data_IF_706128795974
#
_entry.id   IF_706128795974
#
_cell.length_a   1.000
_cell.length_b   1.000
_cell.length_c   1.000
_cell.angle_alpha   90.00
_cell.angle_beta   90.00
_cell.angle_gamma   90.00
#
_symmetry.space_group_name_H-M   'P 1'
#
loop_
_entity.id
_entity.type
_entity.pdbx_description
1 polymer ?
#
# COMPACT_ATOMS: atom_id res chain seq x y z
N UNK A 1 -1.89 -20.51 -9.58
CA UNK A 1 -3.20 -19.93 -10.30
C UNK A 1 -3.81 -19.75 -8.95
N UNK A 2 -3.84 -18.14 -9.04
CA UNK A 2 -4.46 -17.58 -7.78
C UNK A 2 -5.64 -16.99 -7.77
N UNK A 3 -6.94 -17.94 -8.84
CA UNK A 3 -8.08 -17.29 -8.32
C UNK A 3 -8.48 -18.14 -7.75
N UNK A 4 -8.97 -17.03 -6.58
CA UNK A 4 -9.60 -16.97 -5.35
C UNK A 4 -11.39 -17.41 -4.88
N UNK A 5 -11.98 -16.76 -6.13
CA UNK A 5 -13.56 -16.88 -5.81
C UNK A 5 -13.97 -15.96 -7.18
N UNK A 6 -15.30 -16.48 -7.87
CA UNK A 6 -15.90 -15.33 -8.28
C UNK A 6 -17.31 -14.90 -8.06
N UNK A 7 -17.32 -13.95 -8.64
CA UNK A 7 -17.83 -13.17 -8.21
C UNK A 7 -18.95 -12.60 -9.18
N UNK A 8 -20.65 -12.20 -9.13
CA UNK A 8 -21.57 -12.46 -10.16
C UNK A 8 -22.29 -11.54 -9.22
N UNK A 9 -22.97 -10.43 -10.28
CA UNK A 9 -24.08 -9.53 -10.17
C UNK A 9 -25.57 -10.15 -9.59
N UNK A 10 -26.41 -9.63 -8.02
CA UNK A 10 -27.45 -10.52 -8.06
C UNK A 10 -28.36 -10.54 -8.61
N UNK A 11 -28.30 -9.54 -10.15
CA UNK A 11 -29.40 -8.96 -10.80
C UNK A 11 -29.16 -9.76 -12.03
N UNK A 12 -28.11 -10.70 -12.56
CA UNK A 12 -28.35 -11.96 -13.19
C UNK A 12 -28.53 -12.98 -13.07
N UNK A 13 -29.76 -13.65 -13.52
CA UNK A 13 -30.72 -14.65 -13.67
C UNK A 13 -30.10 -15.76 -14.09
N UNK A 14 -29.31 -15.80 -15.03
CA UNK A 14 -28.22 -16.88 -15.55
C UNK A 14 -27.44 -17.46 -14.61
N UNK A 15 -27.09 -16.92 -13.33
CA UNK A 15 -26.27 -17.79 -12.32
C UNK A 15 -26.90 -17.46 -10.75
N UNK A 16 -28.27 -16.93 -10.81
CA UNK A 16 -29.20 -17.17 -9.29
C UNK A 16 -28.64 -18.61 -9.02
N UNK A 17 -28.51 -19.62 -9.57
CA UNK A 17 -28.64 -21.17 -9.61
C UNK A 17 -27.45 -21.45 -8.51
N UNK A 18 -26.44 -20.40 -8.61
CA UNK A 18 -25.33 -20.64 -7.87
C UNK A 18 -25.09 -20.48 -6.84
N UNK A 19 -26.20 -19.42 -6.27
CA UNK A 19 -26.07 -19.20 -5.35
C UNK A 19 -25.80 -20.08 -3.94
N UNK A 20 -25.15 -19.80 -2.68
CA UNK A 20 -24.53 -20.40 -2.07
C UNK A 20 -23.50 -21.66 -2.37
N UNK A 21 -23.35 -22.15 -3.85
CA UNK A 21 -22.34 -23.09 -4.39
C UNK A 21 -20.88 -22.79 -4.28
N UNK A 22 -19.83 -23.77 -4.39
CA UNK A 22 -18.73 -23.60 -4.67
C UNK A 22 -17.97 -23.77 -5.96
N UNK A 23 -17.17 -23.30 -6.10
CA UNK A 23 -16.22 -23.88 -8.14
C UNK A 23 -15.01 -24.42 -7.31
N UNK A 24 -14.32 -25.53 -7.98
CA UNK A 24 -13.11 -25.90 -7.93
C UNK A 24 -12.29 -25.43 -9.20
N UNK A 25 -11.20 -24.46 -8.47
CA UNK A 25 -10.13 -24.01 -9.11
C UNK A 25 -9.61 -25.49 -10.06
N UNK A 26 -9.61 -25.19 -11.20
CA UNK A 26 -9.12 -26.13 -12.24
C UNK A 26 -7.38 -26.54 -11.42
N UNK A 27 -6.62 -27.37 -12.16
CA UNK A 27 -5.07 -28.42 -11.85
C UNK A 27 -4.82 -28.22 -10.18
N UNK A 28 -4.75 -27.34 -8.85
CA UNK A 28 -4.84 -27.05 -7.62
C UNK A 28 -5.61 -27.66 -6.89
N UNK A 29 -6.93 -28.01 -7.71
CA UNK A 29 -8.26 -28.60 -6.83
C UNK A 29 -9.08 -27.52 -5.73
N UNK A 30 -8.73 -26.62 -5.56
CA UNK A 30 -9.08 -25.35 -4.50
C UNK A 30 -10.36 -25.35 -4.39
N UNK A 31 -10.95 -25.47 -3.33
CA UNK A 31 -12.68 -24.80 -3.60
C UNK A 31 -12.51 -23.42 -3.45
N UNK A 32 -13.30 -23.03 -3.47
CA UNK A 32 -14.03 -21.42 -3.87
C UNK A 32 -15.15 -21.17 -3.31
N UNK A 33 -15.54 -20.02 -2.68
CA UNK A 33 -16.73 -19.36 -2.55
C UNK A 33 -17.40 -19.08 -3.96
N UNK A 34 -18.82 -18.78 -4.25
CA UNK A 34 -18.86 -18.18 -4.98
C UNK A 34 -20.28 -16.89 -4.72
N UNK A 35 -20.01 -15.76 -5.11
CA UNK A 35 -20.29 -14.67 -4.34
C UNK A 35 -21.13 -13.63 -4.88
N UNK A 36 -22.03 -13.26 -4.22
CA UNK A 36 -22.63 -11.95 -5.39
C UNK A 36 -22.20 -10.85 -4.71
N UNK A 37 -21.97 -9.31 -5.92
CA UNK A 37 -21.65 -8.41 -5.50
C UNK A 37 -22.48 -7.09 -6.63
N UNK A 38 -22.78 -6.24 -6.28
CA UNK A 38 -23.12 -5.04 -7.33
C UNK A 38 -21.65 -4.57 -8.27
N UNK A 39 -20.67 -4.78 -7.47
CA UNK A 39 -19.86 -4.24 -8.12
C UNK A 39 -19.54 -5.00 -9.74
N UNK A 40 -20.20 -5.80 -9.70
CA UNK A 40 -20.17 -7.00 -11.32
C UNK A 40 -21.02 -6.60 -12.39
N UNK A 41 -20.47 -6.06 -13.49
CA UNK A 41 -21.40 -5.39 -14.49
C UNK A 41 -21.80 -6.81 -15.50
N UNK A 42 -23.16 -7.50 -15.57
CA UNK A 42 -23.63 -8.63 -15.95
C UNK A 42 -22.98 -8.63 -17.47
N UNK A 43 -23.13 -7.16 -18.18
CA UNK A 43 -23.07 -7.21 -19.42
C UNK A 43 -21.78 -7.05 -20.25
N UNK A 44 -20.98 -6.88 -19.01
CA UNK A 44 -19.05 -7.24 -19.28
C UNK A 44 -18.94 -8.43 -19.29
N UNK A 45 -18.08 -9.54 -20.42
CA UNK A 45 -17.57 -10.45 -20.80
C UNK A 45 -18.87 -11.26 -20.42
N UNK A 46 -18.66 -12.39 -19.87
CA UNK A 46 -19.17 -13.30 -19.13
C UNK A 46 -20.60 -12.77 -17.92
N UNK A 47 -20.19 -11.58 -17.22
CA UNK A 47 -20.64 -11.90 -16.36
C UNK A 47 -20.41 -12.36 -15.15
N UNK A 48 -19.00 -13.00 -15.14
CA UNK A 48 -18.72 -13.25 -14.07
C UNK A 48 -17.13 -13.13 -13.91
N UNK A 49 -17.06 -12.34 -12.95
CA UNK A 49 -15.72 -11.48 -12.39
C UNK A 49 -14.83 -12.83 -11.33
N UNK A 50 -13.84 -13.28 -11.88
CA UNK A 50 -12.81 -13.52 -11.06
C UNK A 50 -11.80 -12.31 -10.07
N UNK A 51 -11.82 -13.04 -8.81
CA UNK A 51 -10.91 -12.16 -7.83
C UNK A 51 -9.82 -12.48 -7.35
N UNK A 52 -8.31 -11.93 -7.37
CA UNK A 52 -7.45 -12.52 -6.16
C UNK A 52 -6.90 -11.16 -6.01
N UNK A 53 -7.41 -11.05 -4.77
CA UNK A 53 -7.11 -9.97 -3.59
C UNK A 53 -5.62 -9.39 -3.25
N UNK A 54 -5.01 -10.37 -3.35
CA UNK A 54 -3.10 -10.62 -3.34
C UNK A 54 -2.45 -9.52 -4.92
N UNK A 55 -3.35 -9.21 -5.72
CA UNK A 55 -2.25 -9.09 -6.78
C UNK A 55 -3.52 -8.25 -7.71
N UNK A 56 -4.32 -7.27 -7.05
CA UNK A 56 -5.30 -6.61 -7.45
C UNK A 56 -5.98 -5.85 -6.96
N UNK A 57 -5.57 -4.07 -6.63
CA UNK A 57 -6.30 -3.56 -5.48
C UNK A 57 -7.87 -3.12 -5.64
N UNK A 58 -8.67 -3.47 -6.53
CA UNK A 58 -10.01 -3.50 -6.72
C UNK A 58 -10.69 -4.59 -5.96
N UNK A 59 -10.11 -6.17 -6.55
CA UNK A 59 -9.92 -7.65 -6.17
C UNK A 59 -9.89 -7.63 -4.39
N UNK A 60 -8.71 -6.81 -4.50
CA UNK A 60 -8.35 -6.34 -2.58
C UNK A 60 -9.83 -5.69 -1.83
N UNK A 61 -10.19 -4.83 -1.98
CA UNK A 61 -11.94 -3.83 -1.72
C UNK A 61 -12.55 -4.77 -1.74
N UNK A 62 -13.00 -5.78 -2.68
CA UNK A 62 -13.88 -6.86 -2.55
C UNK A 62 -13.61 -7.62 -1.58
N UNK A 63 -12.42 -8.25 -1.59
CA UNK A 63 -11.48 -9.20 -0.88
C UNK A 63 -12.14 -8.75 1.17
N UNK A 64 -12.02 -7.24 1.41
CA UNK A 64 -12.42 -7.23 2.90
C UNK A 64 -13.63 -7.08 2.59
N UNK A 65 -14.39 -6.57 1.93
CA UNK A 65 -15.94 -6.54 1.66
C UNK A 65 -16.28 -7.88 2.41
N UNK A 66 -16.18 -8.56 1.58
CA UNK A 66 -16.41 -10.31 2.07
C UNK A 66 -15.77 -11.13 2.74
N UNK A 67 -14.62 -10.40 3.41
CA UNK A 67 -13.48 -11.24 4.63
C UNK A 67 -12.96 -12.61 3.72
N UNK A 68 -12.15 -12.32 2.67
CA UNK A 68 -12.05 -13.35 2.09
C UNK A 68 -10.27 -13.43 2.25
N UNK A 69 -10.03 -14.55 1.99
CA UNK A 69 -8.46 -14.64 2.17
C UNK A 69 -7.62 -14.02 1.53
N UNK A 70 -6.64 -13.44 1.59
CA UNK A 70 -5.43 -12.78 0.87
C UNK A 70 -4.21 -13.94 0.53
N UNK A 71 -4.57 -14.38 -0.79
CA UNK A 71 -3.14 -15.58 -0.84
C UNK A 71 -2.00 -15.07 -2.06
N UNK A 72 -1.05 -14.84 -1.21
CA UNK A 72 0.23 -13.69 -2.44
C UNK A 72 0.53 -14.95 -2.67
N UNK A 73 0.76 -15.02 -4.02
CA UNK A 73 1.33 -16.08 -5.19
C UNK A 73 3.11 -15.85 -5.52
N UNK A 74 3.13 -14.83 -5.54
CA UNK A 74 4.35 -13.81 -5.65
C UNK A 74 5.48 -13.68 -4.64
N UNK A 75 7.02 -13.96 -4.69
CA UNK A 75 8.28 -13.59 -4.16
C UNK A 75 8.30 -11.78 -4.49
N UNK A 76 9.51 -11.80 -3.71
CA UNK A 76 9.96 -10.47 -4.16
C UNK A 76 11.03 -10.06 -5.72
N UNK A 77 11.26 -11.10 -6.46
CA UNK A 77 11.61 -11.61 -7.74
C UNK A 77 10.49 -11.61 -8.60
N UNK A 78 9.25 -11.68 -8.26
CA UNK A 78 7.97 -11.88 -9.29
C UNK A 78 8.64 -13.48 -9.55
N UNK A 79 9.07 -14.42 -8.91
CA UNK A 79 8.93 -15.80 -9.31
C UNK A 79 7.60 -15.80 -8.13
N UNK A 80 6.97 -17.37 -8.29
CA UNK A 80 6.22 -18.16 -7.94
C UNK A 80 6.73 -18.67 -6.54
N UNK A 81 5.62 -18.43 -5.37
CA UNK A 81 6.31 -18.92 -3.86
C UNK A 81 5.65 -20.33 -4.17
N UNK A 82 5.55 -21.16 -2.84
CA UNK A 82 4.79 -22.21 -2.21
C UNK A 82 3.67 -21.69 -2.07
N UNK A 83 2.67 -20.56 -1.72
CA UNK A 83 1.34 -20.47 -2.48
C UNK A 83 0.69 -21.40 -2.97
N UNK A 84 1.61 -20.48 -4.64
CA UNK A 84 0.80 -20.84 -5.65
C UNK A 84 0.57 -22.32 -6.22
N UNK A 85 1.35 -23.35 -5.36
CA UNK A 85 1.50 -25.00 -5.78
C UNK A 85 1.99 -25.47 -6.56
N UNK A 86 2.22 -24.90 -7.87
CA UNK A 86 2.42 -25.27 -8.96
C UNK A 86 3.64 -24.46 -9.49
N UNK A 87 4.62 -24.61 -10.48
CA UNK A 87 5.50 -23.78 -10.86
C UNK A 87 6.49 -22.90 -9.71
N UNK A 88 6.31 -23.97 -8.73
CA UNK A 88 6.87 -22.70 -7.64
C UNK A 88 8.84 -22.42 -7.93
N UNK A 89 8.90 -21.50 -7.79
CA UNK A 89 10.45 -20.83 -8.18
C UNK A 89 10.36 -20.59 -9.59
N UNK A 90 9.24 -20.45 -10.58
CA UNK A 90 9.68 -19.92 -11.78
C UNK A 90 8.96 -18.67 -12.19
N UNK A 91 10.05 -18.14 -13.02
CA UNK A 91 9.26 -16.84 -13.38
C UNK A 91 7.57 -16.98 -14.12
N UNK A 92 7.27 -15.54 -13.64
CA UNK A 92 5.56 -15.33 -13.68
C UNK A 92 5.32 -15.15 -15.52
N UNK A 93 6.22 -14.69 -15.89
CA UNK A 93 6.28 -14.70 -17.32
C UNK A 93 6.23 -16.32 -18.44
N UNK A 94 6.93 -16.71 -17.93
CA UNK A 94 7.22 -17.97 -18.16
C UNK A 94 5.96 -19.18 -17.83
N UNK A 95 5.91 -19.18 -16.40
CA UNK A 95 4.43 -19.59 -16.03
C UNK A 95 3.06 -19.18 -16.68
N UNK A 96 2.87 -18.03 -17.17
CA UNK A 96 2.03 -17.76 -17.97
C UNK A 96 2.34 -18.75 -19.40
N UNK A 97 2.64 -18.97 -19.79
CA UNK A 97 2.64 -19.81 -20.78
C UNK A 97 2.38 -21.26 -20.61
N UNK A 98 3.15 -22.01 -20.05
CA UNK A 98 3.10 -23.19 -18.92
C UNK A 98 2.08 -23.43 -18.53
N UNK A 99 1.39 -22.60 -17.89
CA UNK A 99 -0.21 -22.79 -17.47
C UNK A 99 -1.30 -23.12 -18.62
N UNK A 100 -1.08 -22.52 -19.45
CA UNK A 100 -1.72 -22.58 -20.76
C UNK A 100 -2.31 -24.31 -21.28
N UNK A 101 -0.73 -24.03 -21.78
CA UNK A 101 -0.54 -26.01 -22.10
C UNK A 101 -1.19 -26.77 -21.04
N UNK A 102 -0.80 -26.66 -19.73
CA UNK A 102 -1.19 -27.60 -18.51
C UNK A 102 -2.82 -27.86 -18.62
N UNK A 103 -3.45 -26.41 -18.92
CA UNK A 103 -4.74 -26.17 -18.96
C UNK A 103 -5.59 -26.93 -20.33
N UNK A 104 -4.71 -27.05 -21.03
CA UNK A 104 -5.17 -27.57 -22.34
C UNK A 104 -5.04 -29.09 -22.50
N UNK A 105 -4.03 -29.72 -21.69
CA UNK A 105 -3.25 -30.92 -21.83
C UNK A 105 -4.62 -31.47 -20.63
N UNK A 106 -5.42 -30.81 -19.74
CA UNK A 106 -6.08 -31.48 -18.73
C UNK A 106 -7.69 -30.90 -18.91
N UNK A 107 -7.78 -30.72 -20.65
CA UNK A 107 -9.17 -30.34 -20.95
C UNK A 107 -10.21 -29.13 -20.16
N UNK A 108 -9.34 -28.30 -20.01
CA UNK A 108 -9.31 -27.17 -19.04
C UNK A 108 -10.24 -25.73 -19.69
N UNK A 109 -8.86 -25.93 -20.84
CA UNK A 109 -8.86 -24.73 -21.97
C UNK A 109 -10.11 -24.54 -23.22
N UNK A 110 -10.78 -23.79 -23.13
CA UNK A 110 -11.74 -23.83 -23.82
C UNK A 110 -11.11 -23.06 -25.25
N UNK A 111 -10.77 -21.82 -25.02
CA UNK A 111 -10.20 -20.96 -26.14
C UNK A 111 -9.20 -19.78 -25.66
N UNK A 112 -8.01 -19.28 -26.57
CA UNK A 112 -7.29 -18.25 -26.23
C UNK A 112 -8.09 -17.28 -27.01
N UNK A 113 -7.68 -15.77 -26.55
CA UNK A 113 -8.47 -14.75 -27.61
C UNK A 113 -7.24 -13.64 -27.34
N UNK A 114 -6.64 -12.67 -28.58
CA UNK A 114 -6.04 -11.74 -28.24
C UNK A 114 -6.07 -11.00 -27.58
N UNK A 115 -5.96 -10.04 -26.46
CA UNK A 115 -6.55 -8.98 -25.68
C UNK A 115 -5.62 -8.46 -25.33
N UNK A 116 -6.09 -6.67 -26.12
CA UNK A 116 -4.59 -5.54 -25.70
C UNK A 116 -5.35 -5.00 -24.46
N UNK A 117 -4.33 -4.76 -23.55
CA UNK A 117 -4.59 -3.85 -22.43
C UNK A 117 -3.25 -2.97 -21.89
N UNK A 118 -3.59 -2.11 -20.98
CA UNK A 118 -2.42 -1.35 -20.88
C UNK A 118 -1.51 -2.11 -19.37
N UNK A 119 -0.43 -2.34 -19.74
CA UNK A 119 0.50 -3.14 -18.74
C UNK A 119 1.01 -1.12 -18.00
N UNK A 120 1.48 -1.38 -16.49
CA UNK A 120 2.16 -0.32 -16.10
C UNK A 120 3.80 -0.87 -15.95
N UNK A 121 4.29 -0.03 -16.04
CA UNK A 121 6.24 -0.14 -15.86
C UNK A 121 6.58 1.31 -15.38
N UNK A 122 7.59 0.13 -14.29
CA UNK A 122 8.40 1.26 -13.33
C UNK A 122 9.17 2.03 -14.00
N UNK A 123 8.56 3.72 -13.47
CA UNK A 123 9.85 4.87 -13.98
C UNK A 123 10.91 4.26 -13.76
N UNK A 124 11.77 3.94 -12.82
CA UNK A 124 13.21 3.74 -12.51
C UNK A 124 13.68 2.72 -13.34
N UNK A 125 13.42 1.48 -13.57
CA UNK A 125 13.70 -0.03 -13.75
C UNK A 125 13.19 -0.26 -15.05
N UNK A 126 12.25 0.67 -15.61
CA UNK A 126 11.32 -0.78 -17.06
C UNK A 126 10.96 -1.79 -16.65
N UNK A 127 10.92 -2.10 -15.57
CA UNK A 127 10.19 -3.59 -15.22
C UNK A 127 8.45 -3.65 -14.96
N UNK A 128 8.22 -4.66 -15.55
CA UNK A 128 6.56 -4.35 -15.65
C UNK A 128 6.30 -4.77 -14.08
N UNK A 129 5.13 -3.92 -13.93
CA UNK A 129 4.74 -3.48 -12.80
C UNK A 129 3.24 -5.11 -12.33
N UNK A 130 3.62 -5.69 -10.81
CA UNK A 130 3.18 -6.72 -11.15
C UNK A 130 2.12 -6.16 -9.37
N UNK A 131 1.25 -5.48 -8.69
CA UNK A 131 0.48 -5.42 -7.73
C UNK A 131 0.70 -6.57 -6.97
N UNK A 132 1.28 -6.28 -5.81
CA UNK A 132 1.57 -7.24 -4.52
C UNK A 132 1.09 -6.84 -2.78
N UNK A 133 0.14 -7.47 -2.37
CA UNK A 133 0.26 -6.25 -0.70
C UNK A 133 1.96 -6.64 -0.24
N UNK A 134 2.67 -5.85 0.63
CA UNK A 134 3.18 -5.88 1.30
C UNK A 134 3.35 -5.26 2.61
N UNK A 135 4.18 -5.34 3.46
CA UNK A 135 3.92 -4.28 5.15
C UNK A 135 4.11 -3.12 4.72
N UNK A 136 3.96 -1.93 4.71
CA UNK A 136 4.37 -0.20 4.53
C UNK A 136 3.80 0.14 5.90
N UNK A 137 5.13 1.13 5.98
CA UNK A 137 4.59 2.68 6.94
C UNK A 137 3.45 3.17 6.40
N UNK A 138 2.49 3.91 7.39
CA UNK A 138 1.53 4.82 7.13
C UNK A 138 1.68 5.78 8.50
N UNK A 139 1.65 7.10 8.10
CA UNK A 139 0.84 7.72 8.62
C UNK A 139 -0.44 8.15 8.64
N UNK A 140 -0.91 8.32 9.94
CA UNK A 140 -2.48 8.36 10.03
C UNK A 140 -2.54 9.76 9.89
N UNK A 141 -2.96 10.36 8.74
CA UNK A 141 -3.60 11.32 8.30
C UNK A 141 -4.86 12.19 8.90
N UNK A 142 -5.80 11.30 9.55
CA UNK A 142 -6.90 12.00 9.77
C UNK A 142 -6.94 13.15 10.72
N UNK A 143 -6.51 12.90 12.08
CA UNK A 143 -6.35 13.44 13.34
C UNK A 143 -5.04 14.92 12.92
N UNK A 144 -4.14 14.41 12.09
CA UNK A 144 -3.45 15.89 12.09
C UNK A 144 -4.30 16.67 10.68
N UNK A 145 -4.72 16.07 10.27
CA UNK A 145 -5.53 17.15 8.98
C UNK A 145 -6.43 18.58 9.62
N UNK A 146 -7.35 17.67 10.54
CA UNK A 146 -8.04 18.58 11.27
C UNK A 146 -8.30 19.83 11.20
N UNK A 147 -6.71 20.30 12.41
CA UNK A 147 -6.40 21.71 12.69
C UNK A 147 -5.60 22.42 11.61
N UNK A 148 -5.14 21.88 10.71
CA UNK A 148 -4.71 22.10 9.49
C UNK A 148 -6.14 22.44 8.67
N UNK A 149 -6.85 22.11 8.28
CA UNK A 149 -7.80 22.43 7.67
C UNK A 149 -8.37 23.74 8.34
N UNK A 150 -8.85 23.62 9.43
CA UNK A 150 -9.02 24.85 10.64
C UNK A 150 -8.85 26.43 10.15
N UNK A 151 -7.23 25.99 10.18
CA UNK A 151 -6.56 27.37 10.33
C UNK A 151 -6.38 27.83 9.17
N UNK A 152 -6.92 26.71 7.96
CA UNK A 152 -6.59 27.80 6.61
C UNK A 152 -7.98 28.20 5.98
N UNK A 153 -9.57 27.72 6.72
CA UNK A 153 -10.38 28.01 6.93
C UNK A 153 -11.04 29.07 7.49
N UNK A 154 -10.25 29.57 8.61
CA UNK A 154 -10.60 30.19 9.22
C UNK A 154 -9.32 31.24 9.07
N UNK A 155 -9.02 31.72 7.98
CA UNK A 155 -7.83 32.38 7.56
C UNK A 155 -6.85 32.55 8.00
N UNK A 156 -6.12 32.12 9.49
CA UNK A 156 -4.98 31.87 9.78
C UNK A 156 -4.15 31.49 8.47
N UNK A 157 -3.96 30.67 7.82
CA UNK A 157 -2.79 30.65 6.58
C UNK A 157 -3.88 30.96 5.49
N UNK A 158 -3.50 31.97 4.58
CA UNK A 158 -4.33 32.39 3.55
C UNK A 158 -3.22 32.02 2.54
N UNK A 159 -3.96 31.53 1.61
CA UNK A 159 -3.56 31.27 0.05
C UNK A 159 -3.77 32.36 -0.95
N UNK A 160 -2.88 32.71 -1.24
CA UNK A 160 -2.85 33.95 -2.47
C UNK A 160 -2.67 33.21 -4.10
N UNK A 161 -3.45 33.31 -5.23
CA UNK A 161 -4.75 33.70 -5.32
C UNK A 161 -5.70 33.07 -4.07
N UNK A 162 -6.90 33.29 -3.93
CA UNK A 162 -7.35 33.04 -2.34
C UNK A 162 -8.57 31.87 -3.51
N UNK A 163 -8.61 31.28 -5.06
CA UNK A 163 -8.94 30.26 -4.74
C UNK A 163 -8.41 28.84 -4.96
N UNK A 164 -7.15 28.85 -4.52
CA UNK A 164 -6.85 27.62 -3.95
C UNK A 164 -7.04 27.23 -2.46
N UNK A 165 -7.98 27.91 -1.74
CA UNK A 165 -8.49 27.62 -0.37
C UNK A 165 -9.31 26.49 -0.40
N UNK A 166 -9.77 26.51 -1.65
CA UNK A 166 -11.20 25.92 -1.92
C UNK A 166 -10.75 24.10 -2.44
N UNK A 167 -9.40 24.70 -3.39
CA UNK A 167 -8.77 23.10 -3.88
C UNK A 167 -8.23 22.30 -2.49
N UNK A 168 -7.33 23.39 -1.66
CA UNK A 168 -7.06 22.60 -0.33
C UNK A 168 -7.86 22.14 0.29
N UNK A 169 -9.33 22.83 0.58
CA UNK A 169 -10.31 22.29 1.42
C UNK A 169 -10.69 20.87 1.12
N UNK A 170 -10.96 20.41 -0.44
CA UNK A 170 -11.45 19.44 -1.23
C UNK A 170 -10.33 18.53 -0.80
N UNK A 171 -9.21 18.83 -0.94
CA UNK A 171 -7.96 17.56 -0.92
C UNK A 171 -7.90 16.84 0.30
N UNK A 172 -7.95 17.75 1.74
CA UNK A 172 -7.41 17.83 3.05
C UNK A 172 -8.81 16.82 3.66
N UNK A 173 -10.12 17.67 3.08
CA UNK A 173 -11.35 16.52 4.03
C UNK A 173 -11.44 15.10 2.87
N UNK A 174 -10.56 15.09 1.80
CA UNK A 174 -10.70 13.86 1.17
C UNK A 174 -9.15 12.93 1.56
N UNK A 175 -8.59 13.64 2.99
CA UNK A 175 -7.36 12.63 3.01
C UNK A 175 -7.35 11.50 2.91
N UNK A 176 -6.44 10.96 2.62
CA UNK A 176 -5.98 9.24 3.16
C UNK A 176 -5.14 9.11 3.77
N UNK A 177 -4.60 8.26 4.50
CA UNK A 177 -3.17 7.57 5.27
C UNK A 177 -2.19 7.69 4.06
N UNK A 178 -1.04 8.08 4.76
CA UNK A 178 0.07 8.41 3.50
C UNK A 178 0.94 7.40 3.83
N UNK A 179 1.12 6.23 2.90
CA UNK A 179 2.43 5.50 2.82
C UNK A 179 3.95 6.73 2.95
N UNK A 180 4.33 6.01 4.10
CA UNK A 180 5.98 6.76 4.16
C UNK A 180 6.82 6.13 4.20
N UNK A 181 7.03 4.51 4.01
CA UNK A 181 7.70 3.79 3.42
C UNK A 181 8.30 3.90 1.91
N UNK A 182 9.15 3.75 1.63
CA UNK A 182 10.12 3.54 0.02
C UNK A 182 10.86 2.17 0.27
N UNK A 183 11.04 1.59 -0.94
CA UNK A 183 12.17 0.19 -1.28
C UNK A 183 12.92 0.94 -1.94
N UNK A 184 14.23 1.76 -1.17
CA UNK A 184 15.24 2.46 -2.14
C UNK A 184 16.05 2.23 -1.28
N UNK A 185 17.51 2.22 -2.25
CA UNK A 185 19.19 2.05 -1.68
C UNK A 185 19.26 3.37 -0.76
N UNK A 186 19.15 4.39 -1.24
CA UNK A 186 19.40 5.65 -0.69
C UNK A 186 18.18 6.43 0.19
N UNK A 187 18.40 7.27 1.08
CA UNK A 187 17.39 7.61 1.95
C UNK A 187 17.88 7.63 3.40
N UNK A 188 16.51 8.71 4.18
CA UNK A 188 16.90 8.12 5.16
C UNK A 188 15.99 7.32 6.22
N UNK A 189 16.91 6.35 6.27
CA UNK A 189 16.53 5.05 6.93
C UNK A 189 15.06 5.33 8.14
N UNK A 190 14.03 3.81 7.95
CA UNK A 190 13.38 4.32 9.21
C UNK A 190 13.58 4.01 10.35
N UNK A 191 13.44 4.27 11.20
CA UNK A 191 14.59 4.28 12.55
C UNK A 191 13.46 3.13 13.50
N UNK A 192 12.91 2.49 12.88
CA UNK A 192 11.88 1.07 13.33
C UNK A 192 13.27 -0.16 13.58
N UNK A 193 13.49 -0.60 14.89
CA UNK A 193 13.99 -2.03 14.86
C UNK A 193 12.91 -3.31 15.19
N UNK A 194 12.85 -4.14 13.99
CA UNK A 194 12.23 -5.46 14.18
C UNK A 194 13.09 -6.50 15.32
N UNK A 195 12.52 -7.24 16.70
CA UNK A 195 13.18 -8.04 17.14
C UNK A 195 11.97 -9.35 17.45
N UNK A 196 12.15 -10.26 17.56
CA UNK A 196 11.82 -11.74 17.80
C UNK A 196 11.56 -12.25 15.69
N UNK A 197 10.76 -12.98 15.52
CA UNK A 197 10.55 -13.80 14.57
C UNK A 197 9.35 -13.21 13.61
N UNK A 198 8.47 -12.29 13.63
CA UNK A 198 7.61 -11.66 13.45
C UNK A 198 8.37 -10.05 12.65
N UNK A 199 7.74 -9.28 12.24
CA UNK A 199 7.71 -7.79 11.56
C UNK A 199 6.45 -6.86 12.44
N UNK A 200 5.84 -7.88 12.85
CA UNK A 200 4.54 -6.76 14.02
C UNK A 200 5.56 -6.29 15.19
N UNK A 201 6.67 -6.71 15.83
CA UNK A 201 7.12 -6.64 17.16
C UNK A 201 8.59 -5.86 16.58
N UNK A 202 8.23 -4.47 16.88
CA UNK A 202 9.24 -3.64 16.50
C UNK A 202 9.32 -2.85 17.72
N UNK A 203 10.62 -1.88 17.68
CA UNK A 203 10.74 -0.55 18.69
C UNK A 203 11.08 0.70 17.80
N UNK A 204 10.79 1.74 18.02
CA UNK A 204 11.40 2.68 17.63
C UNK A 204 12.39 3.50 18.80
N UNK A 205 13.64 3.88 17.46
CA UNK A 205 14.71 4.69 18.14
C UNK A 205 15.73 5.22 17.16
N UNK A 206 16.70 6.45 18.02
CA UNK A 206 17.46 7.12 17.04
C UNK A 206 18.75 5.94 16.65
N UNK A 207 18.41 5.11 17.62
CA UNK A 207 20.25 4.18 17.13
C UNK A 207 19.70 2.76 17.61
N UNK A 208 20.42 1.98 17.26
CA UNK A 208 20.15 0.71 17.00
C UNK A 208 20.31 -0.17 18.89
N UNK A 209 21.50 1.69 19.40
CA UNK A 209 21.71 1.08 20.75
C UNK A 209 20.37 1.76 22.07
N UNK A 210 20.24 2.52 21.24
CA UNK A 210 18.94 2.96 22.22
C UNK A 210 17.78 2.49 22.14
N UNK A 211 17.44 1.55 20.71
CA UNK A 211 16.38 0.40 20.78
C UNK A 211 16.57 -0.23 21.77
N UNK A 212 17.92 -1.20 21.68
CA UNK A 212 17.96 -2.13 21.94
C UNK A 212 17.71 -2.02 24.24
N UNK A 213 18.41 -0.78 24.46
CA UNK A 213 18.13 -0.06 25.70
C UNK A 213 16.64 -0.15 26.17
N UNK A 214 16.05 0.05 25.41
CA UNK A 214 14.54 0.68 25.78
C UNK A 214 13.74 -0.61 25.43
N UNK A 215 13.96 -1.35 24.47
CA UNK A 215 13.67 -2.74 24.39
C UNK A 215 13.85 -3.85 25.64
N UNK A 216 14.96 -3.50 26.02
CA UNK A 216 15.67 -4.41 27.39
C UNK A 216 14.88 -3.60 28.82
N UNK A 217 14.43 -2.32 29.04
CA UNK A 217 13.83 -2.05 29.62
C UNK A 217 12.11 -2.57 29.58
N UNK A 218 11.50 -2.89 28.81
CA UNK A 218 9.80 -3.22 28.47
C UNK A 218 9.90 -4.81 28.12
N UNK A 219 11.01 -5.56 28.59
CA UNK A 219 11.06 -6.89 27.85
C UNK A 219 12.12 -7.48 29.15
N UNK A 220 11.22 -8.83 29.87
CA UNK A 220 11.36 -9.55 31.04
C UNK A 220 13.17 -10.09 29.81
N UNK A 221 12.52 -11.02 29.10
CA UNK A 221 13.25 -11.05 28.27
C UNK A 221 15.08 -9.90 27.50
N UNK A 222 16.00 -10.47 27.90
CA UNK A 222 17.21 -10.10 27.30
C UNK A 222 17.35 -10.00 26.39
N UNK A 223 17.69 -8.75 25.40
CA UNK A 223 18.21 -8.95 23.68
C UNK A 223 19.25 -8.37 23.91
N UNK A 224 19.94 -8.92 22.74
CA UNK A 224 21.35 -8.73 22.07
C UNK A 224 21.55 -7.70 21.00
N UNK A 225 22.39 -6.71 20.46
CA UNK A 225 22.23 -6.27 19.28
C UNK A 225 22.04 -6.94 17.85
N UNK A 226 22.56 -8.37 17.90
CA UNK A 226 22.19 -8.91 16.84
C UNK A 226 20.55 -9.87 16.75
N UNK A 227 20.18 -9.51 17.84
CA UNK A 227 18.42 -9.73 18.15
C UNK A 227 17.81 -8.80 17.45
N UNK A 228 18.28 -8.11 16.87
CA UNK A 228 17.00 -6.70 16.41
C UNK A 228 17.94 -6.19 15.27
N UNK A 229 16.68 -5.83 14.00
CA UNK A 229 17.16 -5.67 12.97
C UNK A 229 16.08 -4.13 12.09
N UNK A 230 17.28 -3.34 11.72
CA UNK A 230 16.61 -2.22 11.61
C UNK A 230 16.34 -2.43 10.29
N UNK A 231 14.96 -1.62 10.28
CA UNK A 231 14.17 -1.83 8.91
C UNK A 231 14.88 -1.23 7.82
N UNK A 232 14.96 -1.82 6.53
CA UNK A 232 15.65 -1.46 5.22
C UNK A 232 14.83 -0.41 4.57
N UNK A 233 13.83 -0.38 5.31
CA UNK A 233 13.18 0.78 4.18
C UNK A 233 13.50 2.38 4.78
N UNK A 234 13.45 3.61 3.36
CA UNK A 234 13.71 4.61 4.07
C UNK A 234 12.38 5.37 3.53
N UNK A 235 12.22 6.48 4.52
CA UNK A 235 10.98 6.97 4.43
C UNK A 235 11.10 8.30 3.26
N UNK A 236 9.74 8.68 2.74
CA UNK A 236 9.38 9.10 1.59
C UNK A 236 10.16 10.44 1.90
N UNK A 237 10.68 11.38 0.81
CA UNK A 237 11.77 12.34 0.71
C UNK A 237 10.77 13.82 1.16
N UNK A 238 9.47 13.49 1.17
CA UNK A 238 8.52 14.47 1.41
C UNK A 238 8.02 14.59 3.02
N UNK A 239 8.11 13.08 3.71
CA UNK A 239 8.04 13.24 4.69
C UNK A 239 8.82 13.92 6.02
N UNK A 240 10.43 13.75 5.49
CA UNK A 240 11.65 14.47 5.79
C UNK A 240 11.24 15.84 5.74
N UNK A 241 11.09 16.19 4.57
CA UNK A 241 10.88 17.48 3.79
C UNK A 241 10.05 18.66 5.02
N UNK A 242 8.65 18.05 5.07
CA UNK A 242 7.98 18.73 5.82
C UNK A 242 8.19 19.00 7.24
N UNK A 243 8.69 18.67 8.20
CA UNK A 243 9.98 18.90 9.11
C UNK A 243 11.23 19.97 9.43
N UNK A 244 11.07 20.11 7.82
CA UNK A 244 12.52 20.85 7.57
C UNK A 244 12.54 22.56 8.13
N UNK A 245 11.76 22.99 8.52
CA UNK A 245 11.12 24.63 8.87
C UNK A 245 11.51 24.39 10.53
N UNK A 246 11.20 23.56 10.95
CA UNK A 246 11.61 23.11 12.67
C UNK A 246 12.91 22.40 12.88
N UNK A 247 13.09 21.40 11.88
CA UNK A 247 14.69 20.62 12.39
C UNK A 247 15.76 21.71 11.73
N UNK A 248 15.60 22.31 10.77
CA UNK A 248 16.75 23.49 10.49
C UNK A 248 17.19 24.41 11.86
N UNK A 249 16.52 24.43 12.45
CA UNK A 249 16.81 25.05 13.62
C UNK A 249 17.15 24.55 14.77
N UNK A 250 17.23 23.27 14.74
CA UNK A 250 17.29 22.07 16.22
C UNK A 250 16.31 22.38 16.61
N UNK A 251 14.81 22.54 16.55
CA UNK A 251 13.83 23.14 17.19
C UNK A 251 12.84 21.80 17.89
N UNK A 252 13.63 20.56 17.95
CA UNK A 252 13.28 19.36 18.92
C UNK A 252 14.11 19.36 20.13
N UNK A 253 15.61 19.97 20.37
CA UNK A 253 16.05 20.09 21.83
C UNK A 253 15.31 21.26 22.65
N UNK A 254 15.68 21.96 23.71
CA UNK A 254 15.48 22.80 24.69
C UNK A 254 15.56 24.32 24.24
N UNK A 255 16.65 24.46 23.73
CA UNK A 255 16.72 26.04 22.92
C UNK A 255 16.55 26.02 22.06
N UNK A 256 15.20 27.13 21.90
CA UNK A 256 14.41 27.41 20.73
C UNK A 256 14.09 28.68 20.12
N UNK A 257 15.27 29.32 20.77
CA UNK A 257 15.03 30.84 20.24
C UNK A 257 15.68 31.17 18.96
N UNK A 258 16.13 30.52 17.94
CA UNK A 258 16.04 30.90 16.40
C UNK A 258 14.99 30.09 16.05
N UNK A 259 14.39 29.11 16.21
CA UNK A 259 13.19 28.91 15.80
C UNK A 259 11.80 29.52 16.17
N UNK A 260 11.60 30.10 17.27
CA UNK A 260 10.31 31.27 18.16
C UNK A 260 10.36 32.50 17.04
N UNK A 261 11.74 32.70 16.77
CA UNK A 261 12.02 33.97 15.69
C UNK A 261 11.75 33.72 14.10
N UNK A 262 12.23 32.51 13.55
CA UNK A 262 12.05 31.92 12.35
C UNK A 262 11.29 31.61 12.00
N UNK A 263 10.82 31.41 13.02
CA UNK A 263 9.12 29.79 12.90
C UNK A 263 7.73 30.43 13.35
N UNK A 264 6.76 30.40 12.94
CA UNK A 264 5.95 30.27 12.13
C UNK A 264 6.40 31.19 10.59
N UNK A 265 7.01 31.05 9.52
CA UNK A 265 7.18 31.89 8.25
C UNK A 265 6.20 33.03 8.35
N UNK A 266 6.22 34.19 7.93
CA UNK A 266 5.31 34.95 7.46
C UNK A 266 4.70 34.53 6.20
N UNK A 267 5.48 34.33 5.06
CA UNK A 267 5.18 34.50 3.79
C UNK A 267 6.08 33.00 3.02
N UNK A 268 5.48 32.21 2.29
CA UNK A 268 5.52 30.76 1.74
C UNK A 268 5.11 31.14 0.00
N UNK A 269 6.58 31.47 -0.92
CA UNK A 269 6.13 31.28 -2.26
C UNK A 269 6.49 29.93 -2.94
N UNK A 270 5.61 29.35 -3.69
CA UNK A 270 5.37 27.95 -4.10
C UNK A 270 4.83 28.02 -5.53
N UNK A 271 4.74 26.87 -6.44
CA UNK A 271 4.28 26.41 -7.62
C UNK A 271 2.57 25.97 -6.95
N UNK A 272 1.78 25.55 -7.94
CA UNK A 272 0.24 25.28 -7.57
C UNK A 272 0.76 23.87 -7.96
N UNK A 273 1.34 23.19 -8.33
CA UNK A 273 2.00 21.82 -8.49
C UNK A 273 2.48 20.96 -6.97
N UNK A 274 3.10 21.84 -6.20
CA UNK A 274 3.90 21.41 -5.19
C UNK A 274 2.78 21.46 -3.99
N UNK A 275 1.93 22.36 -4.11
CA UNK A 275 1.04 22.48 -3.26
C UNK A 275 0.77 21.47 -2.18
N UNK A 276 0.22 20.28 -2.83
CA UNK A 276 -0.47 18.78 -1.52
C UNK A 276 1.04 17.89 -1.53
N UNK A 277 1.86 17.97 -2.12
CA UNK A 277 3.49 17.45 -1.68
C UNK A 277 4.30 17.45 -0.74
N UNK A 278 4.30 19.54 -0.51
CA UNK A 278 4.77 20.10 0.60
C UNK A 278 3.67 21.18 1.39
N UNK A 279 3.68 22.08 0.55
CA UNK A 279 2.97 23.11 1.27
C UNK A 279 1.74 22.17 2.27
N UNK A 280 0.93 21.70 1.98
CA UNK A 280 -0.19 21.20 2.45
C UNK A 280 0.40 20.34 3.87
N UNK A 281 1.55 19.64 3.51
CA UNK A 281 1.68 18.52 4.74
C UNK A 281 2.84 19.90 6.01
N UNK A 282 3.19 20.70 5.62
CA UNK A 282 4.08 21.65 6.40
C UNK A 282 2.82 22.40 6.76
N UNK A 283 1.63 22.25 6.59
CA UNK A 283 0.53 23.03 7.44
C UNK A 283 -0.05 22.07 8.31
N UNK A 284 0.01 20.63 7.85
CA UNK A 284 -0.57 19.75 8.89
C UNK A 284 0.67 19.56 9.75
#
# INVERSE_FOLDING_TARGET
>A
MEILQFVLTPEDERYLSLKGKRAIVPLINRSIPIIFDDYVDMEFGTGCLKITPAHDPNDYELGKKHKLEVINILDSSGCLNKNAKLFVGQDRFDVRKYIADELDSSGYLIRIEDHINKIGFSERTDAIIEPRLSLQWFCSMEKLSIPALENVMNDTVQFHPSKFKNTYRHWVENIRDWCISRQLWWGHQIPAFFYGDGKEDFIVAPSKEEALKKLNSQSDKQYKLDDIVQDEDVMDTWFSSWIWPIAVFDGFSNDKKELDYYYPTNDLVTAPYIMFFWVARMII
#
